data_IF_998475681598
#
_entry.id   IF_998475681598
#
_cell.length_a   1.000
_cell.length_b   1.000
_cell.length_c   1.000
_cell.angle_alpha   90.00
_cell.angle_beta   90.00
_cell.angle_gamma   90.00
#
_symmetry.space_group_name_H-M   'P 1'
#
loop_
_entity.id
_entity.type
_entity.pdbx_description
1 polymer ?
#
# COMPACT_ATOMS: atom_id res chain seq x y z
N UNK A 1 -24.16 -7.50 0.03
CA UNK A 1 -22.73 -8.00 -1.01
C UNK A 1 -22.43 -6.75 -1.58
N UNK A 2 -21.53 -5.37 -0.86
CA UNK A 2 -20.64 -4.96 -1.65
C UNK A 2 -19.22 -6.13 -2.22
N UNK A 3 -19.89 -5.74 -3.65
CA UNK A 3 -18.73 -6.46 -4.65
C UNK A 3 -17.35 -5.19 -4.77
N UNK A 4 -16.26 -5.40 -4.79
CA UNK A 4 -14.85 -4.88 -4.60
C UNK A 4 -14.92 -3.91 -5.49
N UNK A 5 -16.09 -3.90 -6.75
CA UNK A 5 -15.81 -2.65 -7.89
C UNK A 5 -16.76 -2.07 -7.71
N UNK A 6 -17.38 -1.93 -6.40
CA UNK A 6 -18.08 -0.39 -6.00
C UNK A 6 -17.62 0.11 -5.57
N UNK A 7 -17.36 -0.54 -3.96
CA UNK A 7 -15.52 -0.04 -3.48
C UNK A 7 -14.28 0.47 -3.56
N UNK A 8 -14.36 0.25 -4.98
CA UNK A 8 -12.93 0.60 -5.83
C UNK A 8 -13.40 2.13 -6.30
N UNK A 9 -14.52 1.90 -6.80
CA UNK A 9 -14.76 3.68 -7.13
C UNK A 9 -15.65 4.27 -6.26
N UNK A 10 -16.44 4.15 -5.26
CA UNK A 10 -16.25 5.23 -4.20
C UNK A 10 -15.11 5.63 -3.66
N UNK A 11 -13.66 4.71 -3.72
CA UNK A 11 -12.31 5.11 -2.76
C UNK A 11 -12.21 6.17 -4.60
N UNK A 12 -12.26 5.71 -5.58
CA UNK A 12 -11.87 7.19 -6.30
C UNK A 12 -12.55 8.17 -6.53
N UNK A 13 -13.89 8.10 -5.96
CA UNK A 13 -14.52 9.42 -5.93
C UNK A 13 -14.28 10.02 -4.90
N UNK A 14 -14.57 9.71 -3.53
CA UNK A 14 -13.45 10.16 -2.46
C UNK A 14 -12.83 10.64 -2.85
N UNK A 15 -11.12 10.05 -3.10
CA UNK A 15 -10.17 10.43 -3.54
C UNK A 15 -10.09 11.91 -4.43
N UNK A 16 -11.16 12.00 -5.33
CA UNK A 16 -11.37 13.28 -6.43
C UNK A 16 -12.19 14.53 -5.91
N UNK A 17 -12.84 14.07 -4.69
CA UNK A 17 -13.68 14.84 -4.02
C UNK A 17 -12.60 16.05 -2.96
N UNK A 18 -11.80 15.35 -2.75
CA UNK A 18 -10.72 15.35 -1.16
C UNK A 18 -9.37 15.92 -2.18
N UNK A 19 -9.27 15.65 -3.30
CA UNK A 19 -8.15 16.35 -3.99
C UNK A 19 -7.34 18.02 -3.88
N UNK A 20 -8.98 18.78 -3.89
CA UNK A 20 -9.06 20.30 -3.78
C UNK A 20 -8.28 21.14 -2.85
N UNK A 21 -8.46 19.97 -1.36
CA UNK A 21 -7.73 20.32 -0.02
C UNK A 21 -6.71 20.06 -0.13
N UNK A 22 -5.91 18.80 -0.60
CA UNK A 22 -4.77 17.84 -0.31
C UNK A 22 -3.76 19.55 -0.31
N UNK A 23 -2.53 19.28 0.38
CA UNK A 23 -1.39 20.26 0.55
C UNK A 23 -0.50 19.78 -0.77
N UNK A 24 -0.13 21.03 -1.50
CA UNK A 24 1.08 21.19 -2.32
C UNK A 24 2.30 20.44 -2.31
N UNK A 25 2.73 19.88 -1.03
CA UNK A 25 3.78 19.53 -0.30
C UNK A 25 3.76 18.87 0.80
N UNK A 26 4.99 17.57 1.33
CA UNK A 26 4.85 17.58 2.55
C UNK A 26 6.77 17.88 2.97
N UNK A 27 6.47 17.81 4.70
CA UNK A 27 7.79 18.88 5.00
C UNK A 27 8.90 17.54 4.25
N UNK A 28 9.18 16.74 4.71
CA UNK A 28 10.45 16.03 4.30
C UNK A 28 9.93 14.92 3.28
N UNK A 29 10.56 14.95 2.20
CA UNK A 29 10.88 14.21 1.28
C UNK A 29 10.53 12.67 1.91
N UNK A 30 9.51 11.97 0.97
CA UNK A 30 9.60 10.21 1.27
C UNK A 30 9.51 9.92 -0.44
N UNK A 31 9.75 8.50 0.21
CA UNK A 31 9.35 7.26 -1.17
C UNK A 31 9.06 6.11 -0.49
N UNK A 32 7.75 5.63 -1.36
CA UNK A 32 6.61 4.94 -1.26
C UNK A 32 6.79 3.80 -2.25
N UNK A 33 7.24 2.69 -1.94
CA UNK A 33 6.61 1.65 -2.40
C UNK A 33 5.24 0.94 -2.56
N UNK A 34 4.30 1.07 -3.14
CA UNK A 34 3.02 1.15 -3.15
C UNK A 34 2.23 -0.46 -3.59
N UNK A 35 2.10 -1.71 -3.17
CA UNK A 35 2.24 -3.07 -3.67
C UNK A 35 0.54 -2.89 -3.86
N UNK A 36 -0.22 -3.62 -4.92
CA UNK A 36 -1.16 -3.67 -5.41
C UNK A 36 -1.64 -5.26 -6.23
N UNK A 37 -2.39 -5.74 -6.34
CA UNK A 37 -2.62 -6.77 -7.28
C UNK A 37 -3.05 -5.77 -9.07
N UNK A 38 -2.73 -6.71 -10.06
CA UNK A 38 -2.48 -6.15 -11.24
C UNK A 38 -3.74 -5.72 -12.09
N UNK A 39 -4.99 -6.19 -11.36
CA UNK A 39 -6.31 -5.57 -11.27
C UNK A 39 -5.95 -3.79 -11.53
N UNK A 40 -5.84 -4.00 -10.16
CA UNK A 40 -6.06 -2.29 -9.60
C UNK A 40 -5.55 -1.09 -10.07
N UNK A 41 -3.95 -1.69 -10.57
CA UNK A 41 -2.73 -1.38 -10.80
C UNK A 41 -2.69 -0.07 -11.34
N UNK A 42 -3.37 -0.28 -12.73
CA UNK A 42 -3.70 0.80 -13.89
C UNK A 42 -4.28 1.51 -13.26
N UNK A 43 -5.31 1.65 -12.60
CA UNK A 43 -6.57 2.61 -12.27
C UNK A 43 -6.49 3.26 -10.94
N UNK A 44 -5.27 2.68 -9.88
CA UNK A 44 -4.85 3.26 -8.69
C UNK A 44 -3.60 4.15 -9.35
N UNK A 45 -3.08 3.79 -10.30
CA UNK A 45 -2.06 4.83 -10.81
C UNK A 45 -2.51 5.79 -11.56
N UNK A 46 -3.63 5.89 -12.69
CA UNK A 46 -4.30 6.66 -13.01
C UNK A 46 -4.79 8.14 -12.01
N UNK A 47 -5.27 7.28 -11.42
CA UNK A 47 -6.51 7.88 -10.75
C UNK A 47 -6.34 8.52 -9.53
N UNK A 48 -4.93 8.50 -8.67
CA UNK A 48 -4.27 8.54 -7.13
C UNK A 48 -2.96 8.55 -7.40
N UNK A 49 -2.25 7.88 -7.68
CA UNK A 49 -0.54 8.01 -7.33
C UNK A 49 0.13 9.09 -8.65
N UNK A 50 -0.20 9.03 -9.41
CA UNK A 50 0.34 10.37 -10.32
C UNK A 50 -0.30 11.90 -10.18
N UNK A 51 -1.62 11.78 -9.11
CA UNK A 51 -1.28 12.90 -8.11
C UNK A 51 -0.98 13.44 -6.88
N UNK A 52 -0.78 11.90 -6.16
CA UNK A 52 -0.18 12.19 -4.93
C UNK A 52 1.71 12.44 -5.48
N UNK A 53 1.83 12.00 -6.77
CA UNK A 53 3.42 12.47 -7.42
C UNK A 53 3.96 13.55 -7.90
N UNK A 54 2.95 14.57 -7.79
CA UNK A 54 2.75 15.71 -8.24
C UNK A 54 2.97 16.83 -6.89
N UNK A 55 2.61 16.20 -5.80
CA UNK A 55 3.04 16.88 -4.38
C UNK A 55 4.03 16.95 -4.50
N UNK A 56 4.83 18.24 -3.75
CA UNK A 56 6.56 17.93 -3.95
C UNK A 56 6.91 17.27 -2.28
N UNK A 57 7.66 17.01 -2.83
CA UNK A 57 8.76 15.87 -1.64
C UNK A 57 7.80 14.28 -1.43
N UNK A 58 6.72 14.02 -2.41
CA UNK A 58 6.48 12.60 -2.39
C UNK A 58 7.12 11.79 -3.35
N UNK A 59 7.27 10.70 -3.38
CA UNK A 59 7.42 10.06 -4.68
C UNK A 59 7.22 8.31 -4.28
N UNK A 60 6.13 7.88 -4.86
CA UNK A 60 5.81 6.96 -5.15
C UNK A 60 5.96 6.00 -6.34
N UNK A 61 6.26 4.69 -5.99
CA UNK A 61 6.55 3.69 -7.44
C UNK A 61 5.12 2.33 -6.93
N UNK A 62 4.29 2.28 -7.71
CA UNK A 62 3.42 1.34 -7.59
C UNK A 62 3.74 0.28 -8.41
N UNK A 63 3.71 -1.07 -7.64
CA UNK A 63 4.61 -2.55 -8.13
C UNK A 63 3.54 -3.65 -8.14
N UNK A 64 2.49 -3.56 -9.28
CA UNK A 64 1.44 -4.81 -9.50
C UNK A 64 2.52 -6.06 -9.13
N UNK A 65 1.81 -6.82 -7.92
CA UNK A 65 2.24 -8.12 -7.72
C UNK A 65 1.38 -9.03 -8.03
N UNK A 66 2.14 -10.12 -9.12
CA UNK A 66 1.35 -11.24 -9.62
C UNK A 66 0.80 -12.03 -8.47
N UNK A 67 -0.16 -12.86 -8.69
CA UNK A 67 -0.32 -14.06 -7.35
C UNK A 67 0.21 -15.23 -8.16
N UNK A 68 1.27 -15.86 -7.59
CA UNK A 68 1.99 -17.42 -8.37
C UNK A 68 1.63 -18.35 -7.48
N UNK A 69 1.01 -17.83 -5.87
CA UNK A 69 0.72 -18.82 -4.88
C UNK A 69 -0.67 -19.80 -5.43
N UNK A 70 -1.60 -18.32 -6.06
CA UNK A 70 -3.06 -18.88 -6.62
C UNK A 70 -3.05 -19.16 -7.89
N UNK A 71 -2.23 -18.35 -8.99
CA UNK A 71 -2.48 -18.67 -10.10
C UNK A 71 -1.94 -17.06 -10.55
N UNK A 72 -1.93 -16.79 -11.97
CA UNK A 72 -1.16 -15.45 -12.39
C UNK A 72 -2.50 -14.73 -13.16
N UNK A 73 -3.58 -15.69 -13.08
CA UNK A 73 -4.96 -15.86 -13.28
C UNK A 73 -5.69 -15.05 -12.23
N UNK A 74 -5.40 -14.62 -10.84
CA UNK A 74 -5.97 -14.37 -9.69
C UNK A 74 -4.96 -12.95 -9.65
N UNK A 75 -5.82 -11.85 -10.24
CA UNK A 75 -5.20 -10.12 -10.27
C UNK A 75 -5.63 -9.16 -9.21
N UNK A 76 -6.64 -9.86 -8.05
CA UNK A 76 -7.14 -9.10 -6.62
C UNK A 76 -5.85 -8.94 -5.73
N UNK A 77 -6.17 -7.80 -4.70
CA UNK A 77 -5.18 -7.59 -4.16
C UNK A 77 -5.43 -8.57 -2.83
N UNK A 78 -6.66 -9.05 -2.52
CA UNK A 78 -7.08 -9.74 -1.19
C UNK A 78 -6.73 -11.27 -0.98
N UNK A 79 -6.27 -11.59 -2.13
CA UNK A 79 -5.74 -12.71 -2.22
C UNK A 79 -4.31 -12.99 -2.69
N UNK A 80 -3.26 -11.86 -2.32
CA UNK A 80 -2.31 -11.89 -2.49
C UNK A 80 -1.60 -12.12 -1.38
N UNK A 81 -0.29 -13.35 -1.26
CA UNK A 81 0.61 -13.67 -0.37
C UNK A 81 1.78 -12.82 -0.09
N UNK A 82 2.48 -13.27 1.70
CA UNK A 82 3.39 -13.12 1.47
C UNK A 82 4.52 -13.12 0.90
N UNK A 83 4.75 -14.28 0.25
CA UNK A 83 5.49 -14.71 -0.29
C UNK A 83 5.66 -14.67 -1.51
N UNK A 84 5.07 -14.26 -2.31
CA UNK A 84 4.93 -13.56 -3.38
C UNK A 84 5.43 -11.91 -3.58
N UNK A 85 4.85 -11.47 -2.64
CA UNK A 85 4.98 -9.78 -2.71
C UNK A 85 6.62 -9.70 -2.45
N UNK A 86 7.04 -10.47 -1.38
CA UNK A 86 8.95 -11.07 -1.30
C UNK A 86 9.52 -10.99 -2.46
N UNK A 87 9.17 -12.18 -3.12
CA UNK A 87 9.93 -12.60 -4.46
C UNK A 87 10.01 -11.41 -5.48
N UNK A 88 8.92 -10.28 -5.52
CA UNK A 88 8.87 -9.57 -6.69
C UNK A 88 9.37 -8.91 -5.87
N UNK A 89 9.92 -7.93 -5.00
CA UNK A 89 10.12 -7.01 -4.18
C UNK A 89 11.61 -7.12 -4.19
N UNK A 90 12.08 -8.26 -3.26
CA UNK A 90 13.38 -8.72 -2.52
C UNK A 90 14.79 -8.18 -3.17
N UNK A 91 14.93 -7.99 -4.54
CA UNK A 91 15.43 -7.06 -5.59
C UNK A 91 15.92 -6.14 -6.32
N UNK A 92 14.63 -5.02 -5.88
CA UNK A 92 14.44 -3.68 -6.17
C UNK A 92 14.75 -2.94 -5.19
N UNK A 93 14.91 -1.37 -5.35
CA UNK A 93 15.20 -0.71 -5.05
C UNK A 93 13.82 -0.04 -3.99
N UNK A 94 13.52 -0.33 -2.85
CA UNK A 94 12.78 0.00 -2.11
C UNK A 94 12.89 1.59 -1.64
N UNK A 95 11.31 1.94 -1.61
CA UNK A 95 11.30 3.33 -0.35
C UNK A 95 11.53 3.33 0.53
N UNK A 96 11.39 4.53 1.31
CA UNK A 96 11.39 4.31 2.76
C UNK A 96 10.35 3.70 3.59
N UNK A 97 9.12 3.33 2.81
CA UNK A 97 7.78 2.55 3.30
C UNK A 97 7.64 1.58 2.14
N UNK A 98 7.08 1.01 2.38
CA UNK A 98 5.97 -0.39 1.75
C UNK A 98 4.33 -0.40 2.14
N UNK A 99 4.25 0.23 1.41
CA UNK A 99 2.23 0.10 1.55
C UNK A 99 2.06 -1.24 1.08
N UNK A 100 0.83 -1.80 1.92
CA UNK A 100 0.36 -2.80 1.51
C UNK A 100 -1.02 -2.37 0.58
N UNK A 101 -1.60 -3.42 0.32
CA UNK A 101 -3.19 -3.07 -0.33
C UNK A 101 -4.03 -3.71 0.83
N UNK A 102 -5.20 -2.52 0.95
CA UNK A 102 -6.16 -3.20 1.66
C UNK A 102 -6.56 -4.64 1.96
N UNK A 103 -6.78 -5.48 3.29
CA UNK A 103 -7.22 -6.86 2.84
C UNK A 103 -6.55 -7.95 2.40
N UNK A 104 -5.31 -7.66 2.48
CA UNK A 104 -4.32 -8.36 2.59
C UNK A 104 -3.88 -9.41 3.52
N UNK A 105 -4.19 -8.90 4.30
CA UNK A 105 -4.59 -9.96 5.77
C UNK A 105 -5.88 -10.61 6.22
N UNK A 106 -5.85 -12.31 6.58
CA UNK A 106 -7.04 -12.47 7.02
C UNK A 106 -7.42 -11.78 8.50
N UNK A 107 -8.65 -12.82 9.00
CA UNK A 107 -9.06 -11.86 10.62
C UNK A 107 -7.87 -11.80 11.46
N UNK A 108 -7.00 -13.26 11.48
CA UNK A 108 -5.91 -13.27 12.62
C UNK A 108 -4.48 -12.40 12.21
N UNK A 109 -5.11 -11.57 10.93
CA UNK A 109 -3.99 -10.82 10.81
C UNK A 109 -2.66 -11.47 10.14
N UNK A 110 -2.65 -12.74 9.25
CA UNK A 110 -1.54 -13.28 8.31
C UNK A 110 -2.13 -12.89 7.26
N UNK A 111 -1.01 -13.61 6.60
CA UNK A 111 -1.00 -13.32 5.23
C UNK A 111 -1.78 -14.59 4.65
N UNK A 112 -2.78 -15.54 3.29
CA UNK A 112 -2.95 -16.32 3.31
C UNK A 112 -1.50 -17.57 3.53
N UNK A 113 -0.72 -17.21 3.29
CA UNK A 113 0.60 -18.34 3.30
C UNK A 113 1.22 -18.16 5.32
N UNK A 114 0.29 -17.68 6.28
CA UNK A 114 0.91 -17.84 7.37
C UNK A 114 1.99 -17.00 7.81
N UNK A 115 2.70 -15.87 6.72
CA UNK A 115 3.10 -14.82 7.14
C UNK A 115 3.16 -13.74 8.03
N UNK A 116 3.47 -13.17 8.86
CA UNK A 116 3.07 -11.83 9.23
C UNK A 116 3.44 -10.71 8.60
N UNK A 117 3.07 -9.67 8.81
CA UNK A 117 3.66 -8.20 8.05
C UNK A 117 4.98 -8.26 8.76
N UNK A 118 5.66 -8.75 9.97
CA UNK A 118 6.90 -8.58 10.61
C UNK A 118 7.99 -9.48 10.01
N UNK A 119 6.99 -10.75 9.56
CA UNK A 119 7.76 -11.62 8.77
C UNK A 119 8.39 -10.88 6.86
N UNK A 120 7.44 -10.74 6.73
CA UNK A 120 7.94 -9.45 5.72
C UNK A 120 8.69 -8.35 5.67
N UNK A 121 8.42 -7.69 6.65
CA UNK A 121 9.30 -6.86 6.78
C UNK A 121 11.02 -7.09 7.67
N UNK A 122 10.81 -7.68 7.74
CA UNK A 122 12.29 -8.23 8.59
C UNK A 122 12.76 -9.13 7.28
N UNK A 123 12.54 -9.59 6.21
CA UNK A 123 13.03 -10.23 5.28
C UNK A 123 13.32 -9.41 3.94
N UNK A 124 12.02 -7.99 3.23
CA UNK A 124 12.76 -7.21 2.92
C UNK A 124 13.87 -6.19 3.61
N UNK A 125 13.80 -6.39 4.81
CA UNK A 125 14.56 -4.96 5.60
C UNK A 125 14.09 -3.74 5.20
N UNK A 126 12.72 -3.44 5.38
CA UNK A 126 11.97 -2.57 4.93
C UNK A 126 10.53 -2.45 5.64
N UNK A 127 9.87 -1.44 6.60
CA UNK A 127 9.04 -1.11 6.99
C UNK A 127 8.21 -1.37 6.54
N UNK A 128 6.81 -2.33 6.46
CA UNK A 128 5.38 -2.14 5.51
C UNK A 128 4.16 -2.02 6.58
N UNK A 129 2.95 -1.39 6.12
CA UNK A 129 1.97 -0.60 6.10
C UNK A 129 1.22 -1.31 5.62
N UNK A 130 0.04 -1.94 6.34
CA UNK A 130 -1.05 -2.10 5.29
C UNK A 130 -2.12 -0.97 5.61
N UNK A 131 -2.51 -0.60 3.99
CA UNK A 131 -3.06 0.92 4.24
C UNK A 131 -5.12 0.63 4.24
N UNK A 132 -5.37 0.06 5.51
CA UNK A 132 -6.58 0.39 5.99
C UNK A 132 -7.45 1.87 5.99
N UNK A 133 -6.63 2.77 5.92
CA UNK A 133 -6.83 4.11 6.26
C UNK A 133 -8.23 4.64 4.78
N UNK A 134 -8.78 5.58 4.63
CA UNK A 134 -9.07 6.25 3.80
C UNK A 134 -7.97 7.15 2.69
N UNK A 135 -8.21 6.42 1.59
CA UNK A 135 -7.33 6.92 0.29
C UNK A 135 -6.97 8.53 0.25
N UNK A 136 -8.05 9.27 1.12
CA UNK A 136 -7.66 10.91 0.83
C UNK A 136 -6.93 11.48 2.55
N UNK A 137 -7.31 10.09 3.39
CA UNK A 137 -5.76 10.78 4.34
C UNK A 137 -4.49 10.61 4.08
N UNK A 138 -4.15 9.99 3.19
CA UNK A 138 -2.77 9.46 2.53
C UNK A 138 -1.75 10.38 3.26
N UNK A 139 -2.00 11.85 3.00
CA UNK A 139 -0.54 12.25 3.48
C UNK A 139 -0.36 12.43 4.76
N UNK A 140 -1.64 12.30 5.26
CA UNK A 140 -1.46 12.86 7.17
C UNK A 140 -1.07 11.55 7.22
N UNK A 141 -1.18 9.88 6.98
CA UNK A 141 -1.04 8.58 7.36
C UNK A 141 0.24 8.67 6.96
N UNK A 142 1.35 9.04 5.96
CA UNK A 142 2.73 8.68 5.61
C UNK A 142 3.53 9.68 6.04
N UNK A 143 2.89 11.05 6.61
CA UNK A 143 3.63 11.86 7.57
C UNK A 143 3.34 11.15 9.32
N UNK A 144 2.67 10.79 9.63
CA UNK A 144 2.45 10.35 10.36
C UNK A 144 3.53 9.03 10.96
N UNK A 145 3.41 7.85 9.95
CA UNK A 145 4.04 6.46 9.42
C UNK A 145 5.71 6.95 9.41
N UNK A 146 6.29 8.24 9.01
CA UNK A 146 7.60 8.65 8.63
C UNK A 146 8.44 9.42 9.76
N UNK A 147 7.09 10.12 10.83
CA UNK A 147 7.63 10.71 11.63
C UNK A 147 7.61 10.15 12.93
N UNK A 148 6.91 9.22 13.19
CA UNK A 148 7.07 8.40 14.40
C UNK A 148 8.18 7.41 14.31
N UNK A 149 9.09 7.79 15.73
CA UNK A 149 10.25 7.09 15.87
C UNK A 149 9.62 5.33 16.86
N UNK A 150 10.80 5.12 16.31
CA UNK A 150 10.32 3.23 16.42
C UNK A 150 9.80 2.65 17.40
N UNK A 151 10.05 3.62 18.76
CA UNK A 151 9.72 2.82 20.29
C UNK A 151 8.88 3.13 20.96
N UNK A 152 7.58 3.01 19.79
CA UNK A 152 6.46 2.90 20.39
C UNK A 152 5.70 1.57 20.26
N UNK A 153 6.09 0.40 20.04
CA UNK A 153 5.31 -0.92 20.13
C UNK A 153 5.95 -2.10 20.89
N UNK A 154 5.52 -1.77 21.89
CA UNK A 154 4.59 -2.81 22.89
C UNK A 154 4.03 -2.11 24.36
N UNK A 155 3.32 -2.91 24.47
CA UNK A 155 1.66 -3.01 24.91
C UNK A 155 0.98 -2.48 23.76
N UNK A 156 -0.50 -3.52 23.66
CA UNK A 156 -0.94 -4.12 24.00
C UNK A 156 -0.89 -5.69 23.99
#
# INVERSE_FOLDING_TARGET
IENGVGEFREMIDRFESARPSMPKRVKRPVKITWVTGTLAAENLKKHIIDYLNKIRNVSIEMIPVFNYFYGTTIEVSGLLVGEDIYNQLKNRPLGDLVLLPPRVLNEDGLFLDDWTVADLEQKLNRKCHVFTEPVESFVEVINRLINEPENKRLVV
#
